data_IF_904619098291
#
_entry.id   IF_904619098291
#
_cell.length_a   1.000
_cell.length_b   1.000
_cell.length_c   1.000
_cell.angle_alpha   90.00
_cell.angle_beta   90.00
_cell.angle_gamma   90.00
#
_symmetry.space_group_name_H-M   'P 1'
#
loop_
_entity.id
_entity.type
_entity.pdbx_description
1 polymer ?
#
# COMPACT_ATOMS: atom_id res chain seq x y z
N UNK A 1 6.78 -8.64 -16.46
CA UNK A 1 6.20 -7.40 -15.98
C UNK A 1 6.86 -7.10 -14.72
N UNK A 2 7.97 -7.18 -14.32
CA UNK A 2 8.98 -7.92 -12.94
C UNK A 2 9.51 -6.54 -12.84
N UNK A 3 9.84 -5.55 -13.81
CA UNK A 3 11.09 -4.97 -13.56
C UNK A 3 10.65 -3.23 -12.88
N UNK A 4 9.24 -2.74 -12.64
CA UNK A 4 8.88 -2.09 -11.89
C UNK A 4 8.77 -2.31 -10.47
N UNK A 5 7.10 -1.96 -9.96
CA UNK A 5 6.82 -2.09 -8.57
C UNK A 5 6.15 -3.80 -8.36
N UNK A 6 6.81 -4.17 -9.30
CA UNK A 6 5.75 -5.92 -8.95
C UNK A 6 4.75 -6.21 -9.50
N UNK A 7 3.75 -6.84 -9.59
CA UNK A 7 2.58 -7.62 -9.68
C UNK A 7 1.74 -6.83 -8.40
N UNK A 8 0.70 -6.23 -8.58
CA UNK A 8 -0.33 -6.36 -7.25
C UNK A 8 -0.41 -7.83 -6.92
N UNK A 9 0.39 -8.03 -5.66
CA UNK A 9 -0.11 -8.94 -4.69
C UNK A 9 -1.22 -9.14 -3.71
N UNK A 10 -2.70 -9.80 -4.53
CA UNK A 10 -3.84 -9.97 -3.54
C UNK A 10 -4.06 -10.52 -2.20
N UNK A 11 -2.74 -11.92 -2.06
CA UNK A 11 -2.31 -11.98 -0.69
C UNK A 11 -2.28 -10.60 0.37
N UNK A 12 -1.79 -9.57 -0.19
CA UNK A 12 -1.17 -8.55 0.48
C UNK A 12 -2.33 -7.21 0.88
N UNK A 13 -3.79 -7.66 0.36
CA UNK A 13 -4.75 -7.20 0.58
C UNK A 13 -5.53 -7.81 1.92
N UNK A 14 -5.63 -7.49 2.85
CA UNK A 14 -6.41 -7.71 4.38
C UNK A 14 -7.56 -7.11 4.24
N UNK A 15 -8.25 -7.34 4.69
CA UNK A 15 -9.73 -7.09 5.13
C UNK A 15 -9.87 -7.45 6.76
N UNK A 16 -10.05 -6.34 7.36
CA UNK A 16 -10.02 -6.45 8.69
C UNK A 16 -11.33 -5.64 9.15
N UNK A 17 -12.01 -6.61 10.40
CA UNK A 17 -13.58 -5.88 10.51
C UNK A 17 -13.11 -4.46 11.16
N UNK A 18 -14.12 -3.70 10.79
CA UNK A 18 -14.34 -2.41 11.37
C UNK A 18 -13.77 -1.95 12.91
N UNK A 19 -14.44 -3.19 13.72
CA UNK A 19 -14.04 -3.16 14.89
C UNK A 19 -13.06 -3.41 15.63
N UNK A 20 -12.43 -4.45 14.65
CA UNK A 20 -10.58 -4.41 15.34
C UNK A 20 -9.65 -2.43 15.06
N UNK A 21 -10.72 -1.68 14.34
CA UNK A 21 -9.51 -0.26 14.25
C UNK A 21 -10.39 0.83 15.17
N UNK A 22 -9.35 0.95 15.95
CA UNK A 22 -9.42 1.88 17.35
C UNK A 22 -10.73 3.58 16.88
N UNK A 23 -11.40 3.77 17.52
CA UNK A 23 -12.26 4.80 16.74
C UNK A 23 -11.96 6.26 16.60
N UNK A 24 -10.44 6.39 17.67
CA UNK A 24 -9.79 7.23 17.29
C UNK A 24 -9.23 7.71 15.47
N UNK A 25 -9.21 6.36 14.88
CA UNK A 25 -8.97 6.23 13.29
C UNK A 25 -9.65 7.14 12.46
N UNK A 26 -9.65 8.09 11.92
CA UNK A 26 -10.11 8.55 10.86
C UNK A 26 -9.79 7.46 9.47
N UNK A 27 -11.39 6.87 9.17
CA UNK A 27 -11.20 5.50 8.59
C UNK A 27 -11.70 6.69 7.28
N UNK A 28 -10.90 6.48 6.27
CA UNK A 28 -10.85 7.46 4.55
C UNK A 28 -10.07 6.79 3.43
N UNK A 29 -10.69 6.10 2.67
CA UNK A 29 -10.36 5.77 1.69
C UNK A 29 -8.88 6.22 1.02
N UNK A 30 -8.23 5.62 0.76
CA UNK A 30 -6.52 6.40 0.28
C UNK A 30 -5.90 6.41 1.41
N UNK A 31 -6.19 6.25 2.48
CA UNK A 31 -5.56 7.01 3.92
C UNK A 31 -4.69 5.86 3.84
N UNK A 32 -3.75 6.53 4.56
CA UNK A 32 -2.00 5.73 4.47
C UNK A 32 -1.98 5.17 6.47
N UNK A 33 -2.24 4.16 6.62
CA UNK A 33 -1.92 3.35 7.54
C UNK A 33 -0.67 2.65 8.34
N UNK A 34 -0.26 2.36 9.25
CA UNK A 34 0.90 1.81 9.87
C UNK A 34 0.47 0.45 10.82
N UNK A 35 0.11 -0.65 9.58
CA UNK A 35 -0.14 -2.13 10.37
C UNK A 35 1.09 -3.13 10.80
N UNK A 36 1.16 -3.23 12.07
CA UNK A 36 2.38 -3.83 12.18
C UNK A 36 1.81 -5.75 11.76
N UNK A 37 2.54 -6.29 11.19
CA UNK A 37 2.90 -7.65 10.95
C UNK A 37 2.72 -8.11 12.43
N UNK A 38 2.61 -9.64 12.09
CA UNK A 38 3.22 -11.03 13.38
C UNK A 38 4.44 -10.61 13.52
N UNK A 39 5.31 -10.66 12.74
CA UNK A 39 6.85 -10.65 12.75
C UNK A 39 7.25 -9.46 13.21
N UNK A 40 6.74 -8.46 13.76
CA UNK A 40 7.26 -7.44 14.47
C UNK A 40 7.45 -6.04 13.27
N UNK A 41 7.31 -6.46 11.71
CA UNK A 41 7.60 -5.33 10.81
C UNK A 41 6.26 -4.44 10.99
N UNK A 42 6.76 -3.19 10.84
CA UNK A 42 5.72 -2.39 10.89
C UNK A 42 5.80 -1.85 9.00
N UNK A 43 4.39 -1.98 8.38
CA UNK A 43 4.12 -1.79 7.47
C UNK A 43 2.65 -1.10 7.15
N UNK A 44 3.54 -0.10 6.23
CA UNK A 44 2.15 0.65 5.76
C UNK A 44 1.36 0.49 4.60
N UNK A 45 0.34 0.24 5.24
CA UNK A 45 -0.96 -0.16 4.28
C UNK A 45 -1.96 1.02 3.78
N UNK A 46 -2.56 1.17 2.78
CA UNK A 46 -3.62 2.15 2.07
C UNK A 46 -4.83 1.70 2.36
N UNK A 47 -6.13 2.17 2.96
CA UNK A 47 -7.26 1.58 2.84
C UNK A 47 -7.83 2.07 1.89
N UNK A 48 -8.05 1.03 0.90
CA UNK A 48 -9.19 1.14 -0.50
C UNK A 48 -9.88 0.73 -0.34
N UNK A 49 -10.99 0.27 0.38
CA UNK A 49 -12.53 0.21 0.63
C UNK A 49 -12.60 0.23 1.69
N UNK A 50 -13.89 0.78 2.14
CA UNK A 50 -14.62 1.04 3.67
C UNK A 50 -16.14 0.44 2.97
N UNK A 51 -16.64 -0.40 4.00
CA UNK A 51 -17.59 -0.85 4.20
C UNK A 51 -18.50 -0.36 5.76
N UNK A 52 -19.67 -0.80 5.65
CA UNK A 52 -20.08 -0.76 7.61
C UNK A 52 -19.82 -1.27 8.20
N UNK A 53 -19.02 -2.57 7.88
CA UNK A 53 -19.06 -4.02 8.61
C UNK A 53 -17.37 -3.88 8.74
N UNK A 54 -16.67 -3.57 7.43
CA UNK A 54 -15.09 -3.95 7.13
C UNK A 54 -14.35 -3.22 6.47
N UNK A 55 -13.22 -2.86 6.45
CA UNK A 55 -12.17 -1.67 6.35
C UNK A 55 -11.20 -2.83 5.55
N UNK A 56 -11.19 -2.27 3.89
CA UNK A 56 -10.07 -3.22 2.63
C UNK A 56 -8.72 -2.52 3.00
N UNK A 57 -7.61 -2.91 3.69
CA UNK A 57 -6.14 -2.62 3.68
C UNK A 57 -5.27 -2.77 2.75
N UNK A 58 -4.55 -2.33 1.76
CA UNK A 58 -4.25 -3.05 0.97
C UNK A 58 -2.29 -2.30 1.06
N UNK A 59 -1.40 -3.58 1.71
CA UNK A 59 0.13 -3.47 1.85
C UNK A 59 0.80 -3.09 0.56
N UNK A 60 0.04 -3.26 -0.99
CA UNK A 60 1.43 -3.20 -2.10
C UNK A 60 1.47 -2.06 -2.17
N UNK A 61 2.89 -1.43 -3.19
CA UNK A 61 2.97 -0.65 -3.25
C UNK A 61 2.60 0.32 -4.27
N UNK A 62 2.08 1.52 -3.90
CA UNK A 62 0.83 2.12 -4.44
C UNK A 62 1.00 2.41 -6.45
N UNK A 63 2.27 1.99 -6.83
CA UNK A 63 3.02 1.44 -8.26
C UNK A 63 2.54 0.12 -8.64
N UNK A 64 2.41 -0.84 -7.62
CA UNK A 64 2.14 -2.07 -8.00
C UNK A 64 1.28 -2.49 -9.14
N UNK A 65 1.35 -3.34 -10.27
CA UNK A 65 0.45 -3.57 -11.22
C UNK A 65 0.00 -2.60 -12.04
N UNK A 66 0.58 -1.56 -12.15
CA UNK A 66 0.91 0.09 -12.97
C UNK A 66 1.86 -0.40 -14.04
N UNK A 67 1.20 -0.12 -15.47
CA UNK A 67 2.60 0.09 -15.97
C UNK A 67 2.74 1.55 -16.12
N UNK A 68 3.73 1.49 -15.34
CA UNK A 68 4.44 2.68 -15.57
C UNK A 68 5.66 3.94 -17.01
N UNK A 69 5.07 4.47 -17.37
CA UNK A 69 6.16 5.13 -18.59
C UNK A 69 6.56 6.14 -17.95
N UNK A 70 8.04 6.23 -17.76
CA UNK A 70 8.97 7.22 -16.89
C UNK A 70 9.43 7.73 -18.34
N UNK A 71 9.59 9.47 -17.89
CA UNK A 71 10.52 10.32 -18.56
C UNK A 71 11.65 10.27 -17.97
N UNK A 72 13.13 10.06 -18.50
CA UNK A 72 14.27 10.20 -17.86
C UNK A 72 15.44 11.09 -18.80
N UNK A 73 15.29 12.24 -17.58
CA UNK A 73 16.22 13.01 -18.06
C UNK A 73 17.78 12.97 -17.74
N UNK A 74 19.14 13.00 -17.89
CA UNK A 74 20.23 12.15 -17.53
C UNK A 74 20.46 13.90 -17.13
N UNK A 75 20.81 13.83 -15.94
CA UNK A 75 21.32 15.24 -15.02
C UNK A 75 22.94 15.55 -15.43
N UNK A 76 23.52 14.98 -14.55
CA UNK A 76 24.56 14.29 -14.82
C UNK A 76 25.00 12.97 -14.41
N UNK A 77 26.15 12.78 -14.70
CA UNK A 77 26.79 11.41 -14.77
C UNK A 77 28.38 11.45 -13.68
N UNK A 78 28.48 11.28 -12.72
CA UNK A 78 29.63 11.16 -11.55
C UNK A 78 30.06 9.66 -11.66
N UNK A 79 31.54 9.98 -11.81
CA UNK A 79 32.36 8.51 -11.51
C UNK A 79 32.13 7.52 -10.62
N UNK A 80 31.84 6.30 -10.44
CA UNK A 80 31.64 5.19 -9.43
C UNK A 80 33.11 5.51 -8.16
#
# INVERSE_FOLDING_TARGET
CDNAYGKRNEDLVLEAPRANIPDGVELEVGKRLQARSQEGQVTRVVITKITDETVTLDANHPLAGQDLTFEIELVSISAA
#
